data_IF_412007932963
#
_entry.id   IF_412007932963
#
_cell.length_a   1.000
_cell.length_b   1.000
_cell.length_c   1.000
_cell.angle_alpha   90.00
_cell.angle_beta   90.00
_cell.angle_gamma   90.00
#
_symmetry.space_group_name_H-M   'P 1'
#
loop_
_entity.id
_entity.type
_entity.pdbx_description
1 polymer ?
#
# COMPACT_ATOMS: atom_id res chain seq x y z
N UNK A 1 -3.26 10.40 -41.24
CA UNK A 1 -1.36 10.95 -41.21
C UNK A 1 -1.59 11.09 -39.83
N UNK A 2 -0.88 10.72 -38.74
CA UNK A 2 -0.86 10.53 -37.18
C UNK A 2 0.78 10.95 -36.95
N UNK A 3 0.93 12.31 -37.02
CA UNK A 3 2.17 12.87 -36.66
C UNK A 3 1.76 13.93 -35.46
N UNK A 4 1.86 13.37 -34.38
CA UNK A 4 1.27 13.51 -32.87
C UNK A 4 2.76 14.35 -32.58
N UNK A 5 2.72 15.51 -32.13
CA UNK A 5 3.43 16.38 -31.52
C UNK A 5 4.29 15.74 -30.32
N UNK A 6 5.06 14.43 -30.39
CA UNK A 6 6.01 14.17 -28.95
C UNK A 6 7.14 14.84 -29.40
N UNK A 7 7.10 16.29 -29.50
CA UNK A 7 8.51 16.71 -29.24
C UNK A 7 8.85 16.62 -27.71
N UNK A 8 9.85 15.51 -27.73
CA UNK A 8 10.03 15.59 -25.82
C UNK A 8 10.63 16.81 -25.54
N UNK A 9 9.96 17.66 -24.36
CA UNK A 9 10.07 19.13 -24.29
C UNK A 9 11.50 19.57 -24.45
N UNK A 10 12.14 20.48 -24.88
CA UNK A 10 13.42 20.39 -24.71
C UNK A 10 14.19 20.80 -23.34
N UNK A 11 15.02 20.84 -22.64
CA UNK A 11 15.99 21.19 -21.55
C UNK A 11 15.48 22.55 -20.94
N UNK A 12 15.75 23.36 -22.02
CA UNK A 12 15.12 24.80 -22.14
C UNK A 12 13.67 25.01 -21.60
N UNK A 13 12.67 24.44 -22.01
CA UNK A 13 11.64 24.33 -21.76
C UNK A 13 10.93 24.06 -20.57
N UNK A 14 11.93 22.94 -20.18
CA UNK A 14 11.83 22.46 -18.81
C UNK A 14 11.85 23.49 -17.96
N UNK A 15 13.13 24.14 -18.03
CA UNK A 15 13.78 24.75 -17.03
C UNK A 15 13.21 26.36 -16.88
N UNK A 16 12.06 26.75 -17.89
CA UNK A 16 10.87 27.97 -18.05
C UNK A 16 10.16 27.37 -17.32
N UNK A 17 9.66 26.71 -17.33
CA UNK A 17 8.32 25.86 -16.62
C UNK A 17 8.69 25.94 -15.12
N UNK A 18 9.68 25.43 -14.78
CA UNK A 18 9.93 25.54 -13.25
C UNK A 18 10.39 26.39 -13.08
N UNK A 19 10.99 27.72 -13.73
CA UNK A 19 11.30 29.27 -13.06
C UNK A 19 9.80 30.01 -13.43
N UNK A 20 8.99 29.45 -13.69
CA UNK A 20 7.38 30.40 -13.93
C UNK A 20 6.19 29.84 -12.70
N UNK A 21 6.67 28.91 -12.49
CA UNK A 21 5.97 27.59 -11.23
C UNK A 21 6.73 28.63 -9.96
N UNK A 22 7.94 28.82 -9.82
CA UNK A 22 8.57 29.21 -8.54
C UNK A 22 8.13 30.88 -8.76
N UNK A 23 8.46 31.15 -9.66
CA UNK A 23 8.19 33.53 -9.49
C UNK A 23 6.16 33.13 -9.72
N UNK A 24 5.52 32.67 -9.66
CA UNK A 24 4.19 32.10 -10.11
C UNK A 24 3.88 32.31 -8.71
N UNK A 25 4.46 31.79 -7.60
CA UNK A 25 4.42 30.85 -6.36
C UNK A 25 4.87 31.41 -4.99
N UNK A 26 5.94 31.89 -5.26
CA UNK A 26 6.45 33.45 -4.38
C UNK A 26 5.73 34.57 -4.37
N UNK A 27 4.62 34.80 -4.03
CA UNK A 27 3.43 35.32 -3.52
C UNK A 27 3.57 35.82 -2.13
N UNK A 28 4.19 36.06 -1.69
CA UNK A 28 4.34 36.24 -0.16
C UNK A 28 2.55 36.68 0.45
N UNK A 29 1.87 36.00 1.31
CA UNK A 29 1.05 35.87 1.87
C UNK A 29 1.33 37.26 2.68
N UNK A 30 0.58 38.44 2.52
CA UNK A 30 0.28 39.89 3.79
C UNK A 30 -0.69 39.40 4.79
N UNK A 31 0.59 38.76 5.61
CA UNK A 31 0.39 38.63 7.30
C UNK A 31 0.96 39.97 7.74
N UNK A 32 0.86 41.11 8.21
CA UNK A 32 0.44 41.87 8.78
C UNK A 32 1.99 41.92 9.82
N UNK A 33 3.04 43.25 9.66
CA UNK A 33 4.35 43.32 10.33
C UNK A 33 4.09 43.94 11.86
N UNK A 34 4.51 43.54 12.60
CA UNK A 34 4.35 44.59 14.35
C UNK A 34 6.34 44.93 13.85
N UNK A 35 6.54 45.82 14.40
CA UNK A 35 7.46 46.72 13.97
C UNK A 35 8.94 46.15 14.80
N UNK A 36 10.26 46.04 14.54
CA UNK A 36 11.09 45.70 15.19
C UNK A 36 11.63 46.66 16.27
N UNK A 37 11.67 45.90 17.28
CA UNK A 37 12.35 46.58 18.40
C UNK A 37 13.90 45.72 18.37
N UNK A 38 15.03 46.44 18.95
CA UNK A 38 16.29 46.34 18.82
C UNK A 38 17.05 44.98 19.42
N UNK A 39 17.95 44.30 18.75
CA UNK A 39 18.35 43.45 19.14
C UNK A 39 19.38 43.09 19.65
N UNK A 40 19.74 42.05 21.13
CA UNK A 40 20.90 42.21 21.92
C UNK A 40 21.82 41.16 21.16
N UNK A 41 23.17 41.66 21.67
CA UNK A 41 24.36 41.42 20.81
C UNK A 41 24.36 39.85 20.79
N UNK A 42 24.82 39.08 19.69
CA UNK A 42 25.82 37.71 20.17
C UNK A 42 26.84 37.68 21.21
N UNK A 43 26.58 36.93 22.30
CA UNK A 43 27.12 35.87 23.46
C UNK A 43 28.09 34.98 22.42
N UNK A 44 29.26 35.01 22.49
CA UNK A 44 30.05 33.81 22.36
C UNK A 44 29.92 32.90 23.45
N UNK A 45 29.62 32.21 23.08
CA UNK A 45 29.47 30.81 23.94
C UNK A 45 29.31 29.26 23.09
N UNK A 46 30.64 28.98 23.54
CA UNK A 46 31.40 27.68 23.46
C UNK A 46 30.36 26.55 21.96
N UNK A 47 31.49 26.52 20.99
CA UNK A 47 31.11 25.38 20.03
C UNK A 47 30.90 24.06 20.81
N UNK A 48 29.97 23.44 20.97
CA UNK A 48 30.03 21.62 21.22
C UNK A 48 31.24 21.19 20.49
N UNK A 49 32.76 20.85 20.72
CA UNK A 49 33.50 19.57 20.64
C UNK A 49 33.04 18.56 20.20
N UNK A 50 32.45 18.33 18.39
CA UNK A 50 32.16 16.95 18.39
C UNK A 50 33.27 15.76 19.00
N UNK A 51 32.48 14.96 20.11
CA UNK A 51 33.20 14.00 20.05
C UNK A 51 32.98 12.49 18.98
N UNK A 52 33.83 12.23 18.29
CA UNK A 52 33.46 10.84 17.28
C UNK A 52 32.32 9.84 17.65
N UNK A 53 31.30 9.71 17.02
CA UNK A 53 30.53 8.94 17.22
C UNK A 53 30.91 7.54 17.56
N UNK A 54 30.00 6.86 18.63
CA UNK A 54 30.68 5.52 18.58
C UNK A 54 30.23 4.84 17.68
N UNK A 55 31.18 3.74 16.72
CA UNK A 55 30.82 2.72 15.63
C UNK A 55 29.79 2.49 15.76
N UNK A 56 28.86 2.18 14.65
CA UNK A 56 27.81 1.61 14.77
C UNK A 56 27.91 -0.34 15.30
N UNK A 57 27.21 -0.57 16.39
CA UNK A 57 27.31 -2.17 16.94
C UNK A 57 26.99 -2.70 16.19
N UNK A 58 27.55 -3.73 14.60
CA UNK A 58 26.52 -4.76 14.51
C UNK A 58 26.28 -5.30 15.04
N UNK A 59 24.83 -5.12 15.51
CA UNK A 59 23.96 -6.24 16.51
C UNK A 59 23.49 -7.07 15.01
N UNK A 60 24.31 -8.38 14.56
CA UNK A 60 23.93 -9.77 13.89
C UNK A 60 22.12 -9.45 13.79
N UNK A 61 21.46 -8.71 12.70
CA UNK A 61 19.97 -9.05 12.58
C UNK A 61 20.08 -10.37 11.77
N UNK A 62 20.42 -11.64 12.27
CA UNK A 62 20.08 -13.14 12.53
C UNK A 62 19.15 -13.55 12.48
N UNK A 63 17.65 -13.28 12.61
CA UNK A 63 17.11 -13.65 13.04
C UNK A 63 15.31 -13.27 13.36
N UNK A 64 14.97 -12.00 12.83
CA UNK A 64 14.03 -11.46 13.30
C UNK A 64 13.22 -11.19 12.53
N UNK A 65 13.23 -11.24 11.00
CA UNK A 65 12.90 -10.87 9.75
C UNK A 65 13.39 -12.22 8.82
N UNK A 66 13.76 -13.79 9.03
CA UNK A 66 14.16 -14.79 7.78
C UNK A 66 12.06 -15.20 8.11
N UNK A 67 11.45 -14.41 6.56
CA UNK A 67 10.51 -15.07 6.37
C UNK A 67 10.35 -16.44 5.32
N UNK A 68 11.43 -16.81 5.70
CA UNK A 68 12.04 -18.59 5.19
C UNK A 68 11.10 -19.46 5.74
N UNK A 69 10.45 -19.49 6.42
CA UNK A 69 9.29 -20.50 7.11
C UNK A 69 8.42 -20.33 5.38
N UNK A 70 8.54 -20.99 4.76
CA UNK A 70 7.36 -21.77 3.71
C UNK A 70 6.26 -22.32 4.13
N UNK A 71 5.14 -21.41 4.48
CA UNK A 71 4.18 -22.16 4.84
C UNK A 71 3.77 -23.19 3.63
N UNK A 72 3.93 -24.21 4.05
CA UNK A 72 3.75 -25.56 3.11
C UNK A 72 1.90 -25.60 3.25
N UNK A 73 1.44 -25.17 2.25
CA UNK A 73 0.00 -24.93 1.90
C UNK A 73 -0.82 -24.81 2.89
N UNK A 74 -1.05 -23.18 2.25
CA UNK A 74 -2.91 -22.52 2.67
C UNK A 74 -3.09 -23.77 1.61
N UNK A 75 -3.99 -24.63 1.73
CA UNK A 75 -5.10 -25.63 0.43
C UNK A 75 -5.14 -25.35 -0.34
N UNK A 76 -4.56 -25.72 -1.16
CA UNK A 76 -4.73 -26.43 -2.93
C UNK A 76 -5.58 -24.78 -3.84
N UNK A 77 -4.52 -23.72 -3.79
CA UNK A 77 -5.17 -22.64 -4.54
C UNK A 77 -4.36 -22.88 -5.95
N UNK A 78 -5.56 -23.57 -6.82
CA UNK A 78 -5.20 -23.71 -7.68
C UNK A 78 -5.27 -22.64 -9.37
N UNK A 79 -4.14 -22.30 -9.02
CA UNK A 79 -3.27 -21.19 -10.58
C UNK A 79 -3.67 -21.68 -11.51
N UNK A 80 -4.99 -21.41 -11.90
CA UNK A 80 -5.29 -21.48 -13.71
C UNK A 80 -3.96 -21.16 -14.34
N UNK A 81 -3.13 -21.96 -14.74
CA UNK A 81 -2.46 -21.50 -15.54
C UNK A 81 -2.86 -21.96 -16.90
N UNK A 82 -3.37 -21.09 -17.65
CA UNK A 82 -4.16 -21.65 -19.18
C UNK A 82 -2.43 -22.00 -19.96
N UNK A 83 -2.05 -23.49 -19.84
CA UNK A 83 -0.86 -23.67 -20.74
C UNK A 83 -1.18 -23.70 -22.20
N UNK A 84 -1.01 -23.01 -22.61
CA UNK A 84 -0.73 -23.25 -24.08
C UNK A 84 -0.70 -23.11 -25.44
N UNK A 85 -0.84 -21.65 -26.28
CA UNK A 85 -1.10 -21.81 -27.45
C UNK A 85 -1.00 -23.48 -28.60
N UNK A 86 -2.11 -23.98 -29.31
CA UNK A 86 -1.89 -24.89 -29.48
C UNK A 86 -2.48 -24.42 -31.33
N UNK A 87 -1.23 -24.02 -32.19
CA UNK A 87 -1.01 -24.05 -33.15
C UNK A 87 -2.25 -24.52 -34.00
N UNK A 88 -3.16 -24.32 -34.54
CA UNK A 88 -4.28 -25.30 -35.33
C UNK A 88 -3.42 -26.00 -36.49
N UNK A 89 -3.28 -27.72 -36.45
CA UNK A 89 -2.91 -28.83 -37.11
C UNK A 89 -4.55 -28.45 -37.81
N UNK A 90 -4.72 -28.84 -39.45
CA UNK A 90 -5.73 -29.17 -39.99
C UNK A 90 -6.28 -30.23 -39.97
N UNK A 91 -7.72 -30.38 -39.70
CA UNK A 91 -8.72 -30.88 -39.08
C UNK A 91 -8.63 -32.63 -39.86
N UNK A 92 -8.04 -33.31 -39.62
CA UNK A 92 -8.68 -34.68 -39.61
C UNK A 92 -9.89 -35.19 -39.25
N UNK A 93 -10.75 -35.50 -40.07
CA UNK A 93 -11.88 -36.07 -39.47
C UNK A 93 -12.44 -37.44 -39.07
N UNK A 94 -12.11 -36.57 -37.44
CA UNK A 94 -12.70 -38.20 -36.49
C UNK A 94 -13.95 -37.67 -36.51
N UNK A 95 -15.04 -38.48 -36.51
CA UNK A 95 -16.50 -39.07 -36.70
C UNK A 95 -16.54 -37.95 -34.84
N UNK A 96 -17.52 -37.79 -34.25
CA UNK A 96 -17.62 -37.15 -33.19
C UNK A 96 -17.38 -38.80 -31.85
N UNK A 97 -16.88 -38.84 -31.03
CA UNK A 97 -17.10 -39.58 -30.56
C UNK A 97 -18.65 -40.05 -29.41
N UNK A 98 -19.20 -40.62 -29.08
CA UNK A 98 -20.54 -40.19 -28.38
C UNK A 98 -20.27 -39.16 -27.04
N UNK A 99 -21.28 -38.46 -26.98
CA UNK A 99 -21.12 -37.55 -25.42
C UNK A 99 -20.75 -38.20 -24.45
N UNK A 100 -19.96 -38.13 -23.60
CA UNK A 100 -19.32 -38.86 -22.32
C UNK A 100 -20.63 -38.66 -21.50
N UNK A 101 -21.14 -39.89 -20.66
CA UNK A 101 -22.33 -39.25 -19.59
C UNK A 101 -22.25 -37.93 -19.04
N UNK A 102 -23.12 -37.08 -18.94
CA UNK A 102 -23.03 -35.54 -18.19
C UNK A 102 -22.80 -36.26 -16.72
N UNK A 103 -21.53 -36.27 -16.54
CA UNK A 103 -21.06 -35.85 -15.37
C UNK A 103 -21.88 -35.03 -14.43
N UNK A 104 -22.92 -35.22 -13.21
CA UNK A 104 -23.16 -34.51 -12.18
C UNK A 104 -22.19 -33.33 -12.20
N UNK A 105 -22.79 -32.39 -12.21
CA UNK A 105 -22.20 -31.02 -12.52
C UNK A 105 -21.44 -30.94 -10.71
N UNK A 106 -20.75 -30.89 -10.57
CA UNK A 106 -20.01 -30.56 -9.13
C UNK A 106 -21.01 -29.38 -8.51
N UNK A 107 -22.38 -29.68 -7.82
CA UNK A 107 -22.77 -28.14 -7.74
C UNK A 107 -22.12 -28.35 -6.70
N UNK A 108 -21.25 -26.75 -7.16
CA UNK A 108 -20.54 -25.60 -6.22
C UNK A 108 -21.33 -25.22 -4.68
N UNK A 109 -21.48 -25.93 -3.96
CA UNK A 109 -22.54 -25.75 -3.06
C UNK A 109 -22.49 -24.58 -2.45
N UNK A 110 -23.88 -24.34 -2.49
CA UNK A 110 -24.18 -22.35 -2.08
C UNK A 110 -23.38 -21.56 -1.23
N UNK A 111 -22.73 -21.02 -2.39
CA UNK A 111 -21.33 -20.51 -1.85
C UNK A 111 -21.35 -19.49 -0.42
N UNK A 112 -20.58 -19.81 0.73
CA UNK A 112 -20.68 -18.84 1.98
C UNK A 112 -21.17 -17.07 2.16
N UNK A 113 -21.42 -16.94 0.55
CA UNK A 113 -21.91 -15.64 0.61
C UNK A 113 -22.79 -15.50 -0.53
N UNK A 114 -24.59 -15.42 -0.28
CA UNK A 114 -25.08 -15.78 -1.38
C UNK A 114 -25.22 -14.55 -2.63
N UNK A 115 -25.80 -15.09 -3.85
CA UNK A 115 -25.32 -14.61 -5.14
C UNK A 115 -25.57 -13.24 -5.24
N UNK A 116 -26.60 -12.58 -4.45
CA UNK A 116 -27.24 -11.03 -4.37
C UNK A 116 -26.17 -10.06 -4.03
N UNK A 117 -25.61 -10.81 -2.48
CA UNK A 117 -24.36 -10.29 -1.90
C UNK A 117 -22.64 -10.22 -2.92
N UNK A 118 -22.40 -11.39 -3.05
CA UNK A 118 -21.38 -11.67 -4.19
C UNK A 118 -21.40 -10.22 -5.38
N UNK A 119 -22.48 -10.21 -5.91
CA UNK A 119 -22.84 -9.37 -7.05
C UNK A 119 -23.14 -7.53 -6.09
N UNK A 120 -23.10 -7.59 -5.15
CA UNK A 120 -23.14 -6.15 -5.23
C UNK A 120 -21.78 -6.02 -4.45
N UNK A 121 -20.87 -7.03 -3.84
CA UNK A 121 -19.36 -6.70 -3.42
C UNK A 121 -18.85 -6.45 -4.77
N UNK A 122 -18.64 -7.38 -5.79
CA UNK A 122 -18.23 -7.00 -7.03
C UNK A 122 -18.48 -6.02 -7.80
N UNK A 123 -19.86 -5.61 -7.81
CA UNK A 123 -19.76 -4.24 -8.60
C UNK A 123 -19.13 -3.14 -7.85
N UNK A 124 -19.35 -3.00 -5.71
CA UNK A 124 -18.60 -1.99 -5.36
C UNK A 124 -16.97 -2.03 -5.77
N UNK A 125 -16.73 -3.36 -6.54
CA UNK A 125 -15.41 -3.36 -6.64
C UNK A 125 -15.02 -2.71 -7.64
N UNK A 126 -15.97 -2.99 -8.77
CA UNK A 126 -15.86 -2.33 -10.13
C UNK A 126 -15.64 -1.09 -10.17
N UNK A 127 -16.65 -0.39 -9.03
CA UNK A 127 -16.65 0.90 -9.22
C UNK A 127 -15.38 1.86 -8.59
N UNK A 128 -14.91 0.89 -7.75
CA UNK A 128 -13.29 1.44 -6.96
C UNK A 128 -12.28 1.28 -8.00
N UNK A 129 -12.51 0.00 -8.63
CA UNK A 129 -11.23 -0.13 -10.14
C UNK A 129 -11.79 1.20 -11.02
N UNK A 130 -13.04 1.40 -11.32
CA UNK A 130 -13.29 2.53 -12.05
C UNK A 130 -12.74 4.33 -11.63
N UNK A 131 -12.83 4.14 -10.73
CA UNK A 131 -12.57 5.34 -10.11
C UNK A 131 -11.21 5.75 -10.00
N UNK A 132 -10.45 4.58 -9.82
CA UNK A 132 -9.04 5.00 -9.36
C UNK A 132 -8.44 4.85 -11.15
N UNK A 133 -9.09 4.34 -11.61
CA UNK A 133 -8.29 4.99 -13.25
C UNK A 133 -8.50 5.79 -13.53
N UNK A 134 -9.34 6.88 -12.96
CA UNK A 134 -9.79 8.00 -13.40
C UNK A 134 -8.68 9.32 -12.78
N UNK A 135 -8.03 9.79 -12.53
CA UNK A 135 -7.48 10.54 -11.70
C UNK A 135 -8.14 11.77 -11.93
N UNK A 136 -8.28 11.95 -10.64
CA UNK A 136 -8.73 13.37 -10.54
C UNK A 136 -7.36 14.29 -10.54
N UNK A 137 -6.30 15.42 -11.24
CA UNK A 137 -5.54 15.80 -11.31
C UNK A 137 -5.15 16.09 -9.96
N UNK A 138 -4.38 15.68 -9.41
CA UNK A 138 -3.74 15.38 -7.61
C UNK A 138 -4.23 14.50 -7.11
N UNK A 139 -5.79 13.63 -6.79
CA UNK A 139 -5.76 12.36 -6.19
C UNK A 139 -5.04 11.35 -6.46
N UNK A 140 -4.44 10.75 -5.45
CA UNK A 140 -3.99 9.37 -5.95
C UNK A 140 -4.76 8.36 -5.22
N UNK A 141 -4.88 7.39 -5.67
CA UNK A 141 -4.87 5.89 -5.11
C UNK A 141 -5.43 5.88 -3.80
N UNK A 142 -3.77 6.36 -3.00
CA UNK A 142 -3.37 6.08 -1.58
C UNK A 142 -3.96 6.91 -1.26
N UNK A 143 -4.60 8.17 -1.38
CA UNK A 143 -5.31 9.11 -0.98
C UNK A 143 -6.70 8.53 -0.72
N UNK A 144 -7.13 8.30 -1.58
CA UNK A 144 -8.85 7.52 -1.80
C UNK A 144 -8.60 6.09 -0.85
N UNK A 145 -7.52 5.20 -1.00
CA UNK A 145 -7.50 3.87 0.17
C UNK A 145 -7.06 4.16 1.45
N UNK A 146 -6.84 5.21 1.74
CA UNK A 146 -6.57 6.17 3.06
C UNK A 146 -7.90 6.52 3.28
N UNK A 147 -8.80 7.36 2.75
CA UNK A 147 -9.99 7.87 3.38
C UNK A 147 -11.07 6.72 3.55
N UNK A 148 -10.93 5.73 2.56
CA UNK A 148 -11.30 4.35 3.12
C UNK A 148 -11.10 3.56 4.28
N UNK A 149 -10.33 3.26 4.21
CA UNK A 149 -9.55 2.46 5.50
C UNK A 149 -9.67 2.73 6.84
N UNK A 150 -9.28 4.19 7.04
CA UNK A 150 -9.32 4.94 8.33
C UNK A 150 -10.43 4.64 9.16
N UNK A 151 -11.88 4.65 8.76
CA UNK A 151 -12.88 4.42 9.28
C UNK A 151 -13.06 2.82 9.96
N UNK A 152 -12.46 1.62 8.81
CA UNK A 152 -12.77 1.03 9.41
C UNK A 152 -11.58 0.07 10.11
N UNK A 153 -10.29 0.97 10.18
CA UNK A 153 -9.22 0.48 11.00
C UNK A 153 -9.58 1.28 11.96
N UNK A 154 -10.18 2.50 11.97
CA UNK A 154 -10.50 3.18 13.57
C UNK A 154 -11.41 1.96 14.44
N UNK A 155 -12.75 1.88 13.89
CA UNK A 155 -13.68 1.13 14.70
C UNK A 155 -13.05 0.08 14.93
N UNK A 156 -12.28 -1.18 13.90
CA UNK A 156 -11.69 -2.25 14.57
C UNK A 156 -10.57 -1.78 16.18
N UNK A 157 -10.11 -0.57 15.92
CA UNK A 157 -8.54 -0.62 17.10
C UNK A 157 -9.72 0.03 18.26
N UNK A 158 -10.69 0.84 18.42
CA UNK A 158 -11.39 0.93 19.07
C UNK A 158 -11.96 -0.33 20.04
N UNK A 159 -12.56 -1.28 19.37
CA UNK A 159 -13.37 -2.68 19.66
C UNK A 159 -12.01 -3.48 20.14
N UNK A 160 -10.72 -3.86 19.11
CA UNK A 160 -10.15 -4.49 19.91
C UNK A 160 -8.84 -4.17 20.26
N UNK A 161 -8.28 -3.03 20.44
CA UNK A 161 -7.13 -2.48 21.38
C UNK A 161 -7.21 -2.46 22.96
N UNK A 162 -8.51 -2.88 23.48
CA UNK A 162 -8.29 -2.66 24.90
C UNK A 162 -7.89 -4.17 25.57
N UNK A 163 -8.92 -4.96 24.60
CA UNK A 163 -8.29 -6.43 24.73
C UNK A 163 -6.68 -6.87 24.52
N UNK A 164 -6.07 -6.63 23.65
CA UNK A 164 -4.83 -6.24 22.86
C UNK A 164 -3.62 -5.94 24.22
N UNK A 165 -4.27 -4.80 24.44
CA UNK A 165 -3.74 -3.85 25.96
C UNK A 165 -3.86 -4.96 26.75
N UNK A 166 -4.78 -5.09 27.26
CA UNK A 166 -4.67 -5.84 28.80
C UNK A 166 -3.79 -6.94 28.91
N UNK A 167 -3.92 -8.14 27.63
CA UNK A 167 -2.84 -9.02 27.48
C UNK A 167 -1.75 -9.21 27.62
N UNK A 168 -1.39 -7.84 26.67
CA UNK A 168 0.32 -7.48 26.85
C UNK A 168 0.77 -6.93 28.71
N UNK A 169 -0.14 -6.23 28.92
CA UNK A 169 -0.11 -5.51 30.50
C UNK A 169 -0.03 -7.01 31.30
N UNK A 170 -0.71 -7.53 30.98
CA UNK A 170 -0.65 -8.97 31.97
C UNK A 170 0.59 -9.94 31.90
N UNK A 171 1.32 -10.08 30.24
CA UNK A 171 2.62 -10.69 30.34
C UNK A 171 3.30 -9.72 30.93
N UNK A 172 3.30 -8.57 30.60
CA UNK A 172 4.01 -7.86 31.61
C UNK A 172 4.83 -7.59 32.68
N UNK A 173 3.23 -7.67 33.38
CA UNK A 173 3.16 -7.66 35.40
C UNK A 173 3.43 -9.46 35.46
N UNK A 174 3.57 -10.16 34.79
CA UNK A 174 3.79 -11.84 35.05
C UNK A 174 5.40 -11.72 35.15
N UNK A 175 5.79 -11.04 33.80
CA UNK A 175 6.96 -11.24 33.55
C UNK A 175 8.07 -10.19 35.15
N UNK A 176 7.17 -9.25 35.33
CA UNK A 176 7.66 -8.54 36.86
C UNK A 176 7.96 -9.10 38.08
N UNK A 177 6.72 -9.73 37.91
CA UNK A 177 6.46 -10.05 39.11
C UNK A 177 7.68 -11.17 39.50
N UNK A 178 7.88 -12.20 38.65
CA UNK A 178 8.88 -13.38 38.28
C UNK A 178 10.03 -13.03 38.57
N UNK A 179 10.34 -11.54 37.92
CA UNK A 179 11.74 -11.07 38.00
C UNK A 179 12.27 -10.18 39.80
N UNK A 180 11.29 -9.94 39.71
CA UNK A 180 11.61 -9.65 41.41
C UNK A 180 11.71 -10.39 42.49
N UNK A 181 11.33 -11.74 42.47
CA UNK A 181 10.89 -12.77 43.21
C UNK A 181 12.48 -13.58 42.91
N UNK A 182 13.35 -13.01 42.43
CA UNK A 182 14.90 -13.55 42.76
C UNK A 182 16.12 -12.41 43.19
#
# INVERSE_FOLDING_TARGET
MSEQTSQEPTMEEILASIRRIISEDDAPADAAAPAPEPEPEPVEAAAPVFEPEPEPIEEDDDGALELTERVESVGDLDVYTPSVSEEPEPPVYVEPPPPPPIAPAIEVGDGLVGAVAASAAASAFGQLSAAIQMPAEGRTLEDVVRELLRPLLKQWLDDNLPAIVQQTVDKEVERIARGRVR
#
